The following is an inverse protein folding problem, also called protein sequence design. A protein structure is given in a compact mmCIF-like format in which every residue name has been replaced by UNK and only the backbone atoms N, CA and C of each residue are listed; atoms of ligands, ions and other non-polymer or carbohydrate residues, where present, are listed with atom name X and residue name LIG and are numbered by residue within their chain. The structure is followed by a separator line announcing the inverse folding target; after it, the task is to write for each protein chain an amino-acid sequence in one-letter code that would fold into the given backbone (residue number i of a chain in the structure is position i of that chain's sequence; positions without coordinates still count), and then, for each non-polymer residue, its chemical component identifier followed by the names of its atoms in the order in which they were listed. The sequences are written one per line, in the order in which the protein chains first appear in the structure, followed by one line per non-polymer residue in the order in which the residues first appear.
data_IF_922432910943
#
_entry.id   IF_922432910943
#
_cell.length_a   1.000
_cell.length_b   1.000
_cell.length_c   1.000
_cell.angle_alpha   90.00
_cell.angle_beta   90.00
_cell.angle_gamma   90.00
#
_symmetry.space_group_name_H-M   'P 1'
#
loop_
_entity.id
_entity.type
_entity.pdbx_description
1 polymer ?
#
# COMPACT_ATOMS: atom_id res chain seq x y z
N UNK A 1 8.65 0.61 -22.44
CA UNK A 1 8.60 -0.25 -21.09
C UNK A 1 9.88 0.09 -20.52
N UNK A 2 9.72 1.23 -18.86
CA UNK A 2 10.43 1.28 -18.49
C UNK A 2 11.26 0.06 -17.94
N UNK A 3 12.68 -0.63 -17.83
CA UNK A 3 12.81 -1.72 -17.03
C UNK A 3 12.82 -1.04 -15.67
N UNK A 4 11.96 -1.40 -14.63
CA UNK A 4 11.71 -0.77 -13.51
C UNK A 4 12.59 -2.13 -12.97
N UNK A 5 13.32 -1.97 -12.18
CA UNK A 5 13.57 -3.08 -11.01
C UNK A 5 12.73 -3.18 -10.16
N UNK A 6 11.70 -4.92 -10.49
CA UNK A 6 10.86 -5.26 -9.52
C UNK A 6 11.39 -5.86 -8.49
N UNK A 7 12.72 -6.27 -8.76
CA UNK A 7 13.80 -7.24 -7.97
C UNK A 7 14.26 -6.42 -6.22
N UNK A 8 14.31 -5.37 -7.21
CA UNK A 8 15.18 -4.43 -5.86
C UNK A 8 13.88 -4.09 -5.36
N UNK A 9 12.97 -3.59 -6.00
CA UNK A 9 11.34 -2.81 -5.43
C UNK A 9 10.62 -4.04 -4.52
N UNK A 10 10.77 -5.05 -4.53
CA UNK A 10 10.20 -6.02 -3.74
C UNK A 10 10.11 -6.46 -2.48
N UNK A 11 11.92 -5.99 -2.27
CA UNK A 11 12.30 -6.25 -0.42
C UNK A 11 12.10 -5.11 -0.15
N UNK A 12 11.75 -4.25 -0.24
CA UNK A 12 10.60 -2.31 -0.14
C UNK A 12 9.48 -2.83 0.25
N UNK A 13 8.70 -3.24 -0.69
CA UNK A 13 7.26 -3.85 -0.30
C UNK A 13 7.08 -4.39 0.26
N UNK A 14 8.07 -5.55 0.23
CA UNK A 14 7.33 -6.20 1.98
C UNK A 14 7.90 -5.92 2.65
N UNK A 15 8.67 -5.10 3.35
CA UNK A 15 9.10 -4.33 4.04
C UNK A 15 7.81 -3.78 4.75
N UNK A 16 7.87 -2.93 3.86
CA UNK A 16 6.49 -1.64 3.88
C UNK A 16 4.96 -2.41 4.46
N UNK A 17 4.64 -3.67 3.92
CA UNK A 17 3.76 -4.73 4.09
C UNK A 17 3.70 -4.80 5.82
N UNK A 18 5.04 -4.94 5.88
CA UNK A 18 5.24 -6.04 7.61
C UNK A 18 5.14 -4.94 8.23
N UNK A 19 5.60 -3.66 7.78
CA UNK A 19 5.41 -2.57 9.20
C UNK A 19 4.29 -1.97 9.16
N UNK A 20 3.54 -1.97 8.08
CA UNK A 20 1.80 -1.30 8.54
C UNK A 20 1.08 -2.55 8.63
N UNK A 21 1.55 -3.99 8.69
CA UNK A 21 0.90 -4.83 9.05
C UNK A 21 0.05 -4.45 10.47
N UNK A 22 -0.09 -3.98 11.05
CA UNK A 22 -0.92 -3.40 12.35
C UNK A 22 -2.65 -2.83 11.69
N UNK A 23 -2.22 -2.63 10.67
CA UNK A 23 -3.33 -1.77 10.14
C UNK A 23 -4.40 -3.01 9.28
N UNK A 24 -3.71 -3.75 8.38
CA UNK A 24 -4.37 -4.98 7.64
C UNK A 24 -4.74 -5.86 8.74
N UNK A 25 -4.14 -6.19 10.12
CA UNK A 25 -4.81 -6.87 10.73
C UNK A 25 -5.77 -6.85 11.21
N UNK A 26 -6.10 -5.53 11.75
CA UNK A 26 -7.65 -4.97 12.08
C UNK A 26 -8.77 -4.54 11.46
N UNK A 27 -7.82 -4.52 10.05
CA UNK A 27 -9.00 -4.42 8.52
C UNK A 27 -9.96 -5.94 8.15
N UNK A 28 -8.44 -6.52 8.60
CA UNK A 28 -9.49 -8.16 8.26
C UNK A 28 -10.19 -8.48 9.28
N UNK A 29 -9.65 -8.50 10.59
CA UNK A 29 -10.81 -8.46 11.76
C UNK A 29 -12.34 -7.52 11.60
N UNK A 30 -12.30 -7.16 10.61
CA UNK A 30 -13.53 -6.41 10.17
C UNK A 30 -14.31 -7.22 9.32
N UNK A 31 -13.43 -7.98 8.42
CA UNK A 31 -13.97 -9.49 7.27
C UNK A 31 -14.30 -10.69 8.15
N UNK A 32 -14.05 -10.52 9.18
CA UNK A 32 -14.28 -12.01 9.88
C UNK A 32 -15.87 -12.82 9.97
N UNK A 33 -16.46 -11.85 9.77
CA UNK A 33 -17.92 -12.83 9.62
C UNK A 33 -18.35 -13.08 8.84
N UNK A 34 -17.30 -12.71 6.95
CA UNK A 34 -17.63 -13.50 5.64
C UNK A 34 -17.06 -14.62 5.66
N UNK A 35 -17.47 -15.39 5.05
CA UNK A 35 -16.84 -16.95 4.64
C UNK A 35 -16.76 -17.00 3.13
N UNK A 36 -16.08 -15.91 2.53
CA UNK A 36 -15.39 -16.45 1.45
C UNK A 36 -14.89 -17.67 0.99
N UNK A 37 -15.58 -18.45 -0.17
CA UNK A 37 -14.46 -19.30 -1.05
C UNK A 37 -13.68 -19.32 -2.01
N UNK A 38 -13.71 -17.69 -2.59
CA UNK A 38 -12.45 -17.37 -3.02
C UNK A 38 -12.38 -15.99 -2.99
N UNK A 39 -10.77 -15.89 -2.49
CA UNK A 39 -10.28 -14.37 -2.69
C UNK A 39 -9.83 -13.80 -4.02
N UNK A 40 -9.92 -12.47 -4.08
CA UNK A 40 -8.69 -12.16 -4.67
C UNK A 40 -7.86 -10.85 -4.28
N UNK A 41 -6.69 -11.00 -4.17
CA UNK A 41 -5.88 -9.76 -4.08
C UNK A 41 -5.27 -8.66 -5.24
N UNK A 42 -6.01 -8.04 -5.89
CA UNK A 42 -5.44 -7.43 -6.96
C UNK A 42 -4.67 -5.94 -6.74
N UNK A 43 -3.17 -6.03 -7.42
CA UNK A 43 -1.91 -5.35 -6.93
C UNK A 43 -1.67 -6.01 -5.68
N UNK A 44 -1.44 -7.29 -5.74
CA UNK A 44 -1.05 -7.72 -4.72
C UNK A 44 0.70 -7.73 -3.81
N UNK A 45 1.12 -7.05 -5.19
CA UNK A 45 2.82 -6.85 -4.80
C UNK A 45 3.70 -8.23 -4.04
N UNK A 46 4.28 -7.94 -3.28
CA UNK A 46 4.78 -9.53 -2.74
C UNK A 46 4.19 -10.84 -1.68
N UNK A 47 2.45 -10.31 -1.93
CA UNK A 47 1.65 -11.24 -1.54
C UNK A 47 1.93 -10.95 0.29
N UNK A 48 2.13 -9.41 1.12
CA UNK A 48 1.79 -9.60 2.44
C UNK A 48 0.25 -9.52 2.87
N UNK A 49 -0.41 -8.64 2.22
CA UNK A 49 -1.86 -9.00 2.24
C UNK A 49 -2.69 -10.03 1.83
N UNK A 50 -2.56 -11.04 1.11
CA UNK A 50 -2.73 -11.89 0.20
C UNK A 50 -2.57 -12.98 1.14
N UNK A 51 -1.34 -13.31 1.85
CA UNK A 51 -1.06 -14.45 2.49
C UNK A 51 -1.73 -13.98 4.35
N UNK A 52 -1.50 -12.69 4.27
CA UNK A 52 -2.31 -12.56 5.79
C UNK A 52 -3.90 -13.06 5.73
N UNK A 53 -4.48 -12.96 4.42
CA UNK A 53 -6.24 -13.20 3.66
C UNK A 53 -5.75 -14.95 4.07
N UNK A 54 -5.24 -15.61 3.39
CA UNK A 54 -5.45 -16.68 3.09
C UNK A 54 -4.68 -17.57 4.73
N UNK A 55 -4.05 -16.93 6.01
CA UNK A 55 -4.12 -17.22 6.87
C UNK A 55 -5.48 -17.15 7.81
N UNK A 56 -5.82 -16.22 7.13
CA UNK A 56 -7.15 -15.47 8.26
C UNK A 56 -8.06 -16.79 7.81
N UNK A 57 -8.09 -16.95 6.11
CA UNK A 57 -9.41 -18.07 5.83
C UNK A 57 -8.99 -18.85 4.84
N UNK A 58 -8.85 -20.10 6.10
CA UNK A 58 -7.85 -21.54 5.30
C UNK A 58 -8.54 -22.35 4.73
N UNK A 59 -9.79 -21.58 4.75
CA UNK A 59 -10.79 -22.73 3.62
C UNK A 59 -11.02 -21.84 2.10
N UNK A 60 -10.91 -21.05 2.17
CA UNK A 60 -10.78 -20.14 1.28
C UNK A 60 -9.63 -20.38 -0.38
N UNK A 61 -10.37 -20.08 -1.31
CA UNK A 61 -9.32 -20.29 -2.54
C UNK A 61 -8.47 -18.89 -2.38
N UNK A 62 -6.99 -17.83 -2.16
CA UNK A 62 -6.44 -16.90 -2.13
C UNK A 62 -6.38 -16.96 -3.28
N UNK A 63 -6.17 -16.02 -4.15
CA UNK A 63 -5.09 -15.86 -5.42
C UNK A 63 -4.93 -14.18 -5.44
N UNK A 64 -3.02 -14.09 -5.38
CA UNK A 64 -2.29 -12.72 -5.73
C UNK A 64 -2.75 -12.58 -7.02
N UNK A 65 -2.79 -11.29 -7.52
CA UNK A 65 -2.85 -10.87 -8.66
C UNK A 65 -2.26 -9.56 -9.22
N UNK A 66 -0.92 -9.39 -9.67
CA UNK A 66 -0.53 -8.58 -10.09
C UNK A 66 0.42 -9.09 -11.40
N UNK A 67 0.80 -7.71 -12.23
CA UNK A 67 1.34 -7.46 -13.73
C UNK A 67 2.74 -7.52 -13.36
N UNK A 68 3.52 -7.64 -12.12
CA UNK A 68 4.73 -7.28 -11.97
C UNK A 68 5.60 -9.52 -11.77
N UNK A 69 5.72 -10.42 -12.26
CA UNK A 69 6.35 -12.16 -12.21
C UNK A 69 6.95 -12.06 -11.03
N UNK A 70 8.33 -11.10 -10.96
CA UNK A 70 9.09 -10.93 -9.81
C UNK A 70 8.15 -10.71 -8.56
N UNK A 71 7.22 -9.87 -8.02
CA UNK A 71 6.59 -9.99 -6.93
C UNK A 71 5.86 -10.88 -6.30
N UNK A 72 5.24 -11.83 -7.60
CA UNK A 72 4.26 -12.86 -7.40
C UNK A 72 5.38 -13.90 -7.31
N UNK A 73 6.50 -14.15 -7.69
CA UNK A 73 7.36 -15.45 -7.36
C UNK A 73 7.74 -14.88 -5.29
N UNK A 74 7.50 -13.79 -5.41
CA UNK A 74 7.96 -13.29 -4.13
C UNK A 74 6.91 -14.06 -3.03
N UNK A 75 5.31 -13.53 -3.46
CA UNK A 75 4.40 -13.96 -2.87
C UNK A 75 4.52 -15.10 -2.75
N UNK A 76 4.81 -16.27 -3.59
CA UNK A 76 4.66 -17.72 -3.39
C UNK A 76 5.42 -18.04 -2.40
N UNK A 77 7.13 -17.35 -2.49
CA UNK A 77 8.20 -17.70 -1.42
C UNK A 77 7.67 -17.46 -0.05
N UNK A 78 6.54 -16.38 0.49
CA UNK A 78 6.01 -15.85 1.49
C UNK A 78 4.91 -17.01 1.82
N UNK A 79 4.33 -16.89 1.22
CA UNK A 79 3.15 -18.41 1.32
C UNK A 79 3.94 -19.15 1.81
N UNK A 80 4.82 -19.93 0.96
CA UNK A 80 5.91 -21.26 1.08
C UNK A 80 6.56 -21.18 2.73
N UNK A 81 6.96 -19.72 2.80
CA UNK A 81 7.71 -19.77 4.69
C UNK A 81 6.53 -19.65 5.71
N UNK A 82 5.40 -18.67 5.21
CA UNK A 82 4.42 -19.22 6.38
C UNK A 82 3.35 -20.23 6.05
N UNK A 83 3.66 -21.35 5.73
CA UNK A 83 2.60 -22.55 5.60
C UNK A 83 1.42 -22.65 5.10
N UNK A 84 0.93 -20.92 4.22
CA UNK A 84 -0.16 -20.75 3.45
C UNK A 84 -0.39 -21.07 2.46
N UNK A 85 -1.67 -21.39 2.07
CA UNK A 85 -1.98 -21.94 0.56
C UNK A 85 -1.98 -20.50 -0.26
N UNK A 86 -1.82 -20.70 -1.73
CA UNK A 86 -1.65 -19.01 -1.88
C UNK A 86 -1.40 -19.20 -3.58
N UNK A 87 -2.26 -19.07 -4.64
CA UNK A 87 -2.36 -18.99 -6.00
C UNK A 87 -2.01 -17.70 -6.42
N UNK A 88 -1.08 -17.73 -7.78
CA UNK A 88 -0.54 -16.61 -8.33
C UNK A 88 -1.20 -16.34 -9.67
N UNK A 89 -1.26 -15.15 -9.95
CA UNK A 89 -1.96 -14.98 -11.66
C UNK A 89 -1.11 -13.88 -11.96
N UNK A 90 -0.52 -13.52 -13.23
CA UNK A 90 0.34 -12.30 -13.43
C UNK A 90 -1.12 -11.68 -14.06
N UNK A 91 -1.44 -10.05 -14.34
CA UNK A 91 -2.53 -9.72 -14.64
C UNK A 91 -2.00 -7.93 -14.50
N UNK A 92 -2.11 -7.65 -15.77
CA UNK A 92 -1.97 -5.71 -15.52
C UNK A 92 -3.61 -5.34 -15.02
N UNK A 93 -3.45 -4.88 -14.26
CA UNK A 93 -4.71 -3.93 -13.56
C UNK A 93 -4.31 -2.44 -14.56
N UNK A 94 -5.50 -1.95 -14.91
CA UNK A 94 -7.37 -2.81 -14.68
C UNK A 94 -7.58 -3.33 -15.85
N UNK A 95 -6.82 -3.46 -17.56
CA UNK A 95 -7.25 -4.25 -18.57
C UNK A 95 -6.79 -5.99 -18.81
N UNK A 96 -6.19 -6.50 -17.66
CA UNK A 96 -6.14 -7.79 -17.48
C UNK A 96 -6.78 -8.49 -17.03
N UNK A 97 -8.01 -8.02 -16.18
CA UNK A 97 -8.55 -9.04 -14.96
C UNK A 97 -10.04 -9.63 -16.17
N UNK A 98 -10.20 -9.48 -16.69
CA UNK A 98 -11.14 -10.36 -17.71
C UNK A 98 -11.30 -11.83 -17.64
N UNK A 99 -10.34 -12.34 -17.50
CA UNK A 99 -10.00 -13.76 -17.27
C UNK A 99 -10.52 -14.26 -15.68
N UNK A 100 -10.65 -13.57 -15.02
CA UNK A 100 -10.49 -14.06 -13.27
C UNK A 100 -12.14 -14.12 -13.00
N UNK A 101 -12.13 -15.80 -12.70
CA UNK A 101 -13.18 -15.91 -11.95
C UNK A 101 -14.16 -15.04 -10.74
N UNK A 102 -15.17 -14.62 -10.71
CA UNK A 102 -15.80 -13.98 -9.62
C UNK A 102 -15.59 -14.42 -8.35
N UNK A 103 -15.65 -13.28 -6.98
CA UNK A 103 -15.12 -14.26 -6.22
C UNK A 103 -16.01 -13.15 -4.73
N UNK A 104 -15.99 -13.75 -4.05
CA UNK A 104 -16.71 -13.01 -2.60
C UNK A 104 -16.26 -11.93 -2.17
N UNK A 105 -14.65 -11.94 -2.03
CA UNK A 105 -14.33 -10.46 -1.73
C UNK A 105 -13.20 -10.53 -2.33
N UNK A 106 -12.73 -9.38 -2.65
CA UNK A 106 -11.62 -8.69 -3.67
C UNK A 106 -11.11 -7.44 -2.51
N UNK A 107 -9.73 -7.29 -2.57
CA UNK A 107 -8.94 -7.04 -1.80
C UNK A 107 -8.26 -5.91 -2.86
N UNK A 108 -7.94 -4.77 -3.04
CA UNK A 108 -6.88 -3.74 -3.45
C UNK A 108 -6.54 -2.90 -2.49
N UNK A 109 -4.93 -2.91 -2.20
CA UNK A 109 -4.47 -1.99 -1.53
C UNK A 109 -3.11 -0.95 -2.43
N UNK A 110 -3.40 0.13 -2.12
CA UNK A 110 -2.49 1.53 -2.60
C UNK A 110 -2.43 0.81 -3.90
N UNK A 111 -3.39 0.64 -5.11
CA UNK A 111 -3.46 0.26 -6.04
C UNK A 111 -4.05 1.17 -7.14
N UNK A 112 -5.08 1.53 -6.55
CA UNK A 112 -6.11 2.06 -7.65
C UNK A 112 -5.69 4.03 -8.21
N UNK A 113 -4.80 4.49 -6.77
CA UNK A 113 -4.22 5.78 -6.95
C UNK A 113 -3.02 5.89 -8.38
N UNK A 114 -3.12 4.38 -8.82
CA UNK A 114 -2.10 4.40 -9.63
C UNK A 114 -2.39 4.64 -11.34
N UNK A 115 -3.87 3.76 -11.88
CA UNK A 115 -4.45 3.88 -12.47
C UNK A 115 -5.26 5.26 -12.88
N UNK A 116 -5.03 5.57 -14.05
CA UNK A 116 -5.32 7.03 -15.02
C UNK A 116 -6.95 7.12 -14.78
N UNK A 117 -7.08 6.03 -14.95
CA UNK A 117 -8.87 6.05 -14.77
C UNK A 117 -9.29 5.43 -13.85
N UNK A 118 -9.49 5.99 -12.35
CA UNK A 118 -9.64 5.60 -11.05
C UNK A 118 -11.16 4.83 -11.08
N UNK A 119 -12.28 5.60 -11.85
CA UNK A 119 -13.79 5.21 -11.50
C UNK A 119 -13.82 4.03 -12.38
N UNK A 120 -13.27 4.15 -13.62
CA UNK A 120 -13.23 2.87 -14.58
C UNK A 120 -12.55 1.52 -13.86
N UNK A 121 -11.23 1.97 -12.68
CA UNK A 121 -10.63 0.33 -12.31
C UNK A 121 -11.75 0.39 -11.11
N UNK A 122 -12.57 1.03 -10.46
CA UNK A 122 -13.11 0.82 -9.68
C UNK A 122 -14.64 -0.43 -9.75
N UNK A 123 -14.79 0.03 -11.09
CA UNK A 123 -16.15 -0.19 -11.73
C UNK A 123 -15.62 -2.00 -12.00
N UNK A 124 -14.38 -2.06 -12.90
CA UNK A 124 -13.68 -3.28 -13.03
C UNK A 124 -13.44 -4.25 -11.76
N UNK A 125 -12.74 -3.83 -10.77
CA UNK A 125 -12.67 -4.52 -9.27
C UNK A 125 -14.09 -4.96 -9.19
N UNK A 126 -15.41 -3.74 -9.35
CA UNK A 126 -16.59 -4.18 -8.49
C UNK A 126 -17.05 -5.42 -9.55
N UNK A 127 -16.89 -5.49 -10.53
CA UNK A 127 -17.30 -6.75 -11.70
C UNK A 127 -16.85 -7.77 -11.28
N UNK A 128 -15.47 -7.99 -10.63
CA UNK A 128 -15.41 -9.10 -9.95
C UNK A 128 -15.87 -9.90 -8.84
N UNK A 129 -16.25 -9.10 -8.19
CA UNK A 129 -17.64 -9.89 -7.27
C UNK A 129 -18.40 -10.35 -7.76
N UNK A 130 -18.48 -11.39 -6.77
CA UNK A 130 -19.88 -12.55 -7.27
C UNK A 130 -20.78 -11.59 -6.23
N UNK A 131 -22.79 -12.32 -6.77
CA UNK A 131 -23.93 -11.23 -6.36
C UNK A 131 -23.35 -11.10 -4.79
N UNK A 132 -23.81 -10.16 -3.81
CA UNK A 132 -23.36 -10.39 -2.31
C UNK A 132 -21.69 -10.33 -1.94
N UNK A 133 -20.84 -10.18 -2.80
CA UNK A 133 -19.60 -10.18 -2.28
C UNK A 133 -19.42 -8.76 -1.85
N UNK A 134 -18.02 -8.82 -1.90
CA UNK A 134 -17.33 -7.41 -0.83
C UNK A 134 -15.88 -7.41 -1.57
N UNK A 135 -15.72 -5.65 -1.95
CA UNK A 135 -15.01 -4.79 -2.11
C UNK A 135 -14.29 -4.69 -1.27
N UNK A 136 -13.39 -4.58 -0.74
CA UNK A 136 -12.01 -4.02 0.13
C UNK A 136 -10.96 -3.13 -0.66
N UNK A 137 -11.22 -1.67 -0.55
CA UNK A 137 -9.61 -0.70 -1.53
C UNK A 137 -9.54 -0.59 0.11
N UNK A 138 -7.60 -0.07 -0.51
CA UNK A 138 -7.42 0.54 0.78
C UNK A 138 -6.41 1.85 0.27
N UNK A 139 -7.14 3.21 0.66
CA UNK A 139 -6.65 4.50 -0.12
C UNK A 139 -6.50 5.52 0.73
N UNK A 140 -5.45 6.42 0.54
CA UNK A 140 -5.54 7.62 1.53
C UNK A 140 -5.02 7.06 2.82
N UNK A 141 -5.30 8.23 4.39
CA UNK A 141 -4.91 7.62 5.41
C UNK A 141 -4.44 9.09 6.04
N UNK A 142 -3.39 9.20 6.25
CA UNK A 142 -2.68 10.03 7.15
C UNK A 142 -0.99 10.00 6.92
N UNK A 143 -0.45 11.08 6.15
CA UNK A 143 0.87 11.10 6.15
C UNK A 143 1.88 10.75 7.25
N UNK A 144 2.86 9.87 6.86
CA UNK A 144 3.30 9.01 8.25
C UNK A 144 4.97 9.92 8.74
N UNK A 145 4.85 9.86 9.91
CA UNK A 145 5.54 10.65 10.49
C UNK A 145 6.63 9.48 11.14
N UNK A 146 7.85 9.93 11.21
CA UNK A 146 9.20 8.73 11.49
C UNK A 146 9.96 9.12 12.65
N UNK A 147 9.64 11.10 12.95
CA UNK A 147 10.52 11.65 13.15
C UNK A 147 10.16 12.36 14.11
N UNK A 148 10.70 13.39 15.32
CA UNK A 148 10.36 13.94 15.98
C UNK A 148 10.37 15.42 15.05
N UNK A 149 9.55 16.29 15.56
CA UNK A 149 9.85 17.99 14.30
C UNK A 149 10.96 18.21 14.33
N UNK A 150 11.68 18.60 15.48
CA UNK A 150 13.12 18.62 15.56
C UNK A 150 14.39 18.15 15.72
N UNK A 151 14.97 17.76 15.17
CA UNK A 151 16.25 16.75 15.03
C UNK A 151 16.85 16.92 15.83
N UNK A 152 17.27 18.26 16.22
CA UNK A 152 18.57 18.99 16.78
C UNK A 152 19.57 19.04 15.82
N UNK A 153 19.23 19.08 14.55
CA UNK A 153 19.89 19.93 13.40
C UNK A 153 18.99 20.24 12.15
N UNK A 154 19.45 20.49 11.37
CA UNK A 154 18.71 21.35 10.29
C UNK A 154 17.82 22.21 10.69
N UNK A 155 16.38 22.42 9.53
CA UNK A 155 15.49 23.16 9.95
C UNK A 155 14.22 22.29 10.33
N UNK A 156 13.90 22.83 11.54
CA UNK A 156 12.76 21.90 12.08
C UNK A 156 11.33 21.31 11.11
N UNK A 157 10.48 20.27 11.26
CA UNK A 157 9.68 20.17 10.36
C UNK A 157 10.37 19.58 9.30
N UNK A 158 10.99 18.80 8.84
CA UNK A 158 11.89 18.09 7.53
C UNK A 158 10.64 17.22 7.00
N UNK A 159 9.96 16.61 8.16
CA UNK A 159 8.89 15.73 7.58
C UNK A 159 7.53 16.38 6.68
N UNK A 160 7.25 17.69 6.99
CA UNK A 160 6.57 18.11 6.35
C UNK A 160 6.94 18.39 5.45
N UNK A 161 7.78 19.35 5.01
CA UNK A 161 8.56 19.58 3.96
C UNK A 161 8.62 18.13 2.64
N UNK A 162 9.08 17.33 3.15
CA UNK A 162 8.80 16.36 2.46
C UNK A 162 7.71 15.58 2.22
N UNK A 163 6.53 15.88 2.78
CA UNK A 163 5.18 15.20 2.42
C UNK A 163 4.28 16.32 1.45
N UNK A 164 5.05 17.61 1.76
CA UNK A 164 4.49 18.72 0.04
C UNK A 164 5.13 18.37 -1.16
N UNK A 165 6.59 17.82 -1.26
CA UNK A 165 7.53 17.50 -2.15
C UNK A 165 6.39 16.13 -2.75
N UNK A 166 6.62 15.73 -2.25
CA UNK A 166 5.90 14.09 -2.34
C UNK A 166 4.50 14.02 -2.45
N UNK A 167 3.44 15.11 -2.33
CA UNK A 167 2.14 15.34 -2.94
C UNK A 167 2.09 15.84 -4.16
N UNK A 168 3.27 17.42 -4.60
CA UNK A 168 3.54 17.92 -5.89
C UNK A 168 3.80 16.66 -6.74
N UNK A 169 4.64 15.83 -6.29
CA UNK A 169 5.41 14.72 -7.21
C UNK A 169 4.40 13.60 -7.29
N UNK A 170 3.38 13.31 -6.40
CA UNK A 170 2.17 12.32 -6.75
C UNK A 170 1.72 13.16 -8.12
N UNK A 171 0.85 14.05 -7.46
CA UNK A 171 -0.04 14.70 -8.24
C UNK A 171 0.64 15.34 -10.01
N UNK A 172 1.75 15.27 -9.74
CA UNK A 172 2.45 14.92 -11.26
C UNK A 172 2.46 13.72 -12.04
N UNK A 173 2.85 12.70 -11.53
CA UNK A 173 2.49 11.22 -11.66
C UNK A 173 0.98 11.33 -12.07
N UNK A 174 0.79 11.38 -11.25
CA UNK A 174 -1.09 11.41 -11.35
C UNK A 174 -1.52 12.28 -12.71
N UNK A 175 -1.19 13.04 -13.50
CA UNK A 175 -1.49 13.89 -14.93
C UNK A 175 -1.00 13.43 -15.68
N UNK A 176 0.45 12.91 -15.71
CA UNK A 176 1.14 11.49 -16.73
C UNK A 176 0.75 10.36 -16.67
N UNK A 177 -0.09 9.76 -15.96
CA UNK A 177 -0.37 8.49 -16.41
C UNK A 177 -1.38 8.04 -17.60
N UNK A 178 -1.44 7.72 -18.49
CA UNK A 178 -2.24 6.83 -19.30
C UNK A 178 -3.58 6.86 -19.24
N UNK A 179 -4.40 7.90 -19.82
CA UNK A 179 -6.21 7.85 -19.82
C UNK A 179 -6.37 8.35 -18.56
N UNK A 180 -5.31 9.48 -17.94
CA UNK A 180 -5.44 10.78 -16.66
C UNK A 180 -7.20 10.83 -16.68
N UNK A 181 -7.98 10.74 -15.78
CA UNK A 181 -9.27 11.35 -15.61
C UNK A 181 -9.13 12.04 -14.18
N UNK A 182 -9.29 13.57 -14.31
CA UNK A 182 -9.62 14.41 -13.05
C UNK A 182 -10.64 13.75 -12.46
N UNK A 183 -10.56 13.20 -11.46
CA UNK A 183 -11.36 13.01 -10.48
C UNK A 183 -11.36 13.27 -9.09
N UNK A 184 -12.36 13.81 -8.23
CA UNK A 184 -12.28 13.72 -6.37
C UNK A 184 -12.00 12.82 -5.93
N UNK A 185 -11.26 12.48 -4.97
CA UNK A 185 -10.90 11.09 -4.54
C UNK A 185 -11.80 10.59 -3.39
N UNK A 186 -13.25 11.16 -3.51
CA UNK A 186 -14.36 10.51 -2.81
C UNK A 186 -14.23 9.31 -2.56
N UNK A 187 -13.36 8.53 -2.52
CA UNK A 187 -13.51 7.05 -2.15
C UNK A 187 -14.93 6.34 -1.75
N UNK A 188 -15.63 6.90 -1.13
CA UNK A 188 -17.25 5.92 -0.96
C UNK A 188 -17.92 7.22 -1.95
N UNK A 189 -18.10 7.93 -2.38
CA UNK A 189 -18.58 8.19 -3.66
C UNK A 189 -18.54 7.76 -4.75
N UNK A 190 -17.12 6.92 -5.29
CA UNK A 190 -16.69 6.07 -6.22
C UNK A 190 -16.89 4.93 -6.16
N UNK A 191 -17.15 4.41 -4.72
CA UNK A 191 -17.45 3.06 -4.83
C UNK A 191 -19.25 3.05 -5.15
N UNK A 192 -19.81 3.91 -5.07
CA UNK A 192 -20.91 3.65 -5.18
C UNK A 192 -21.71 4.05 -6.50
N UNK A 193 -20.74 4.97 -7.02
CA UNK A 193 -20.84 5.23 -8.88
C UNK A 193 -20.38 3.70 -9.48
N UNK A 194 -19.31 2.96 -8.65
CA UNK A 194 -19.11 1.74 -9.54
C UNK A 194 -20.29 0.93 -8.54
N UNK A 195 -21.67 0.91 -8.39
CA UNK A 195 -22.79 0.32 -8.50
C UNK A 195 -22.81 -0.52 -6.74
N UNK A 196 -21.46 -0.20 -5.98
CA UNK A 196 -21.70 -1.11 -4.77
C UNK A 196 -22.40 -0.28 -4.02
N UNK A 197 -23.14 -1.33 -3.08
CA UNK A 197 -23.76 -0.43 -1.55
C UNK A 197 -23.11 -0.92 -0.19
N UNK A 198 -24.25 -0.58 1.29
CA UNK A 198 -23.39 -0.55 1.81
C UNK A 198 -21.91 -0.04 2.09
N UNK A 199 -21.74 1.11 1.40
CA UNK A 199 -20.46 1.74 1.60
C UNK A 199 -20.38 2.19 2.64
N UNK A 200 -18.84 1.71 3.32
CA UNK A 200 -18.29 2.36 4.36
C UNK A 200 -16.71 2.99 4.63
N UNK A 201 -16.14 3.31 5.23
CA UNK A 201 -14.61 3.42 5.62
C UNK A 201 -14.40 3.73 6.79
N UNK A 202 -13.34 2.93 7.14
CA UNK A 202 -12.78 2.65 8.45
C UNK A 202 -11.25 3.13 8.25
N UNK A 203 -10.64 4.03 9.10
CA UNK A 203 -9.41 4.59 9.47
C UNK A 203 -8.71 3.73 10.33
N UNK A 204 -7.63 2.83 10.55
CA UNK A 204 -6.69 2.16 11.17
C UNK A 204 -5.24 2.72 11.68
N UNK A 205 -5.21 2.88 12.97
CA UNK A 205 -3.84 3.21 13.22
C UNK A 205 -2.74 2.55 13.20
N UNK A 206 -1.48 3.11 12.43
CA UNK A 206 -0.35 2.04 12.49
C UNK A 206 0.46 2.82 13.67
N UNK A 207 0.77 1.90 14.80
CA UNK A 207 1.61 3.04 15.64
C UNK A 207 3.06 2.15 16.66
N UNK A 208 4.01 2.23 15.58
CA UNK A 208 5.75 1.73 16.44
C UNK A 208 6.30 2.52 17.35
N UNK A 209 6.03 2.66 18.59
CA UNK A 209 6.50 3.63 19.65
C UNK A 209 7.77 3.40 19.32
N UNK A 210 9.08 4.56 19.60
CA UNK A 210 10.50 4.45 19.97
C UNK A 210 10.65 3.92 21.47
N UNK A 211 11.64 2.85 20.89
CA UNK A 211 12.72 3.02 19.96
C UNK A 211 12.05 1.86 19.22
N UNK A 212 12.44 2.20 17.66
CA UNK A 212 11.86 1.27 16.71
C UNK A 212 12.37 -0.31 16.61
N UNK A 213 11.62 -1.19 16.73
CA UNK A 213 12.33 -2.60 16.35
C UNK A 213 12.90 -2.34 14.64
N UNK A 214 14.01 -3.37 14.87
CA UNK A 214 14.91 -3.50 13.24
C UNK A 214 14.04 -3.63 11.92
N UNK A 215 13.05 -4.25 12.01
CA UNK A 215 12.02 -4.34 10.45
C UNK A 215 11.64 -2.73 10.31
N UNK A 216 10.43 -2.33 11.22
CA UNK A 216 10.03 -0.98 10.94
C UNK A 216 10.82 0.24 10.93
N UNK A 217 12.61 0.05 11.53
CA UNK A 217 13.70 0.77 11.01
C UNK A 217 14.55 0.69 9.71
N UNK A 218 14.56 -0.66 9.39
CA UNK A 218 15.00 -0.75 7.68
C UNK A 218 14.20 -0.05 6.81
N UNK A 219 12.79 -0.29 6.77
CA UNK A 219 11.74 0.50 5.99
C UNK A 219 11.82 1.70 6.66
N UNK A 220 12.06 2.31 7.28
CA UNK A 220 12.10 3.94 7.55
C UNK A 220 13.47 4.50 6.96
N UNK A 221 14.73 3.50 6.94
CA UNK A 221 15.72 3.52 5.96
C UNK A 221 15.36 3.91 4.83
N UNK A 222 14.94 2.63 4.43
CA UNK A 222 14.49 2.61 2.90
C UNK A 222 13.90 3.72 1.94
N UNK A 223 12.62 4.06 2.83
CA UNK A 223 12.05 5.26 3.05
C UNK A 223 12.55 6.57 2.98
N UNK A 224 13.71 6.76 3.63
CA UNK A 224 14.54 8.06 3.82
C UNK A 224 15.34 8.46 2.56
N UNK A 225 15.93 6.46 1.93
CA UNK A 225 16.95 6.76 1.02
C UNK A 225 15.86 7.12 -0.23
N UNK A 226 15.33 6.55 -0.51
CA UNK A 226 13.71 6.78 -1.46
C UNK A 226 13.56 7.86 -2.18
N UNK A 227 12.95 8.86 -0.56
CA UNK A 227 12.67 9.83 -0.78
C UNK A 227 14.17 10.77 -1.21
N UNK A 228 15.50 10.60 -0.67
CA UNK A 228 16.78 11.38 -0.86
C UNK A 228 16.98 11.44 -2.34
N UNK A 229 16.75 10.44 -3.21
CA UNK A 229 16.95 9.79 -4.40
C UNK A 229 15.75 10.58 -5.25
N UNK A 230 14.83 10.40 -4.95
CA UNK A 230 13.29 10.85 -5.62
C UNK A 230 13.08 12.79 -6.07
N UNK A 231 13.48 13.05 -5.05
CA UNK A 231 13.06 14.66 -4.61
C UNK A 231 14.20 15.15 -4.36
N UNK A 232 15.62 14.72 -4.40
CA UNK A 232 16.93 15.66 -3.76
C UNK A 232 16.91 16.80 -4.62
N UNK A 233 16.43 16.60 -6.24
CA UNK A 233 16.48 18.26 -7.12
C UNK A 233 15.54 18.71 -6.94
N UNK A 234 14.96 18.79 -6.02
CA UNK A 234 13.49 19.53 -5.52
C UNK A 234 13.46 20.26 -4.09
N UNK A 235 14.06 19.91 -3.24
CA UNK A 235 14.56 20.01 -1.79
C UNK A 235 15.03 21.02 -1.85
N UNK A 236 15.56 21.97 -0.90
CA UNK A 236 16.41 22.93 -0.29
C UNK A 236 17.53 22.21 -0.07
N UNK A 237 18.58 22.75 -0.48
CA UNK A 237 20.38 22.03 0.04
C UNK A 237 20.46 21.70 1.48
N UNK A 238 19.71 22.75 2.79
CA UNK A 238 19.86 22.39 3.69
C UNK A 238 19.03 21.31 4.05
N UNK A 239 17.67 20.76 3.70
CA UNK A 239 17.12 19.56 3.90
C UNK A 239 17.46 18.20 3.28
N UNK A 240 18.45 18.53 1.82
CA UNK A 240 19.04 17.51 1.07
C UNK A 240 20.10 17.05 2.29
N UNK A 241 20.89 18.01 2.79
CA UNK A 241 22.03 17.97 3.74
C UNK A 241 21.58 17.45 5.03
N UNK A 242 20.32 17.51 5.35
CA UNK A 242 19.95 16.82 6.99
C UNK A 242 19.39 15.43 6.42
N UNK A 243 18.75 14.88 5.95
CA UNK A 243 18.57 13.64 4.76
C UNK A 243 19.78 12.64 4.70
N UNK A 244 20.96 13.28 3.96
CA UNK A 244 21.81 13.45 3.61
C UNK A 244 22.80 12.54 5.39
N UNK A 245 22.71 13.57 6.37
CA UNK A 245 23.11 13.39 7.64
C UNK A 245 22.34 12.05 8.54
N UNK A 246 21.11 12.16 8.47
CA UNK A 246 20.05 10.83 8.65
C UNK A 246 20.39 9.75 8.10
N UNK A 247 20.91 9.75 6.83
CA UNK A 247 21.64 8.40 6.23
C UNK A 247 22.68 8.36 6.24
N UNK A 248 23.59 8.92 6.74
CA UNK A 248 25.10 8.32 6.77
C UNK A 248 25.06 7.20 8.29
N UNK A 249 25.53 6.28 7.63
CA UNK A 249 25.34 4.85 8.63
C UNK A 249 26.95 5.59 10.12
N UNK A 250 27.56 6.48 9.74
CA UNK A 250 28.50 6.57 10.93
C UNK A 250 28.19 8.02 11.97
N UNK A 251 27.28 8.82 11.00
CA UNK A 251 27.05 9.80 11.85
C UNK A 251 26.04 9.20 12.85
N UNK A 252 26.15 10.25 14.15
CA UNK A 252 25.44 9.89 15.06
C UNK A 252 23.97 10.30 15.18
N UNK A 253 23.34 10.78 14.81
CA UNK A 253 22.37 10.96 14.56
C UNK A 253 21.47 10.60 13.28
N UNK A 254 22.10 9.79 12.50
CA UNK A 254 21.83 8.72 11.66
C UNK A 254 20.60 8.08 11.96
N UNK A 255 19.82 7.42 11.25
CA UNK A 255 18.71 6.78 11.93
C UNK A 255 18.82 4.90 12.12
N UNK A 256 19.97 4.34 11.44
CA UNK A 256 20.36 3.59 12.51
C UNK A 256 20.90 3.63 14.15
N UNK A 257 20.91 4.55 14.41
CA UNK A 257 21.73 4.96 16.00
C UNK A 257 20.24 5.78 16.57
N UNK A 258 19.46 6.43 16.24
CA UNK A 258 18.44 7.09 16.83
C UNK A 258 17.77 6.13 17.41
N UNK A 259 17.61 6.37 18.91
CA UNK A 259 16.39 6.10 19.71
C UNK A 259 15.18 6.69 19.83
N UNK A 260 14.90 7.98 19.19
CA UNK A 260 14.06 8.31 18.89
C UNK A 260 13.18 8.35 17.96
N UNK A 261 12.98 7.38 17.14
CA UNK A 261 12.94 7.28 15.87
C UNK A 261 11.29 6.28 16.33
N UNK A 262 10.14 7.04 15.16
CA UNK A 262 9.41 5.97 15.41
C UNK A 262 8.26 5.48 14.34
N UNK A 263 7.31 5.14 14.06
CA UNK A 263 6.82 4.99 13.04
C UNK A 263 4.97 5.38 13.47
N UNK A 264 4.13 6.24 12.92
CA UNK A 264 3.18 6.39 13.32
C UNK A 264 2.13 6.77 11.99
N UNK A 265 1.36 6.44 11.55
CA UNK A 265 0.30 6.52 10.27
C UNK A 265 -0.89 6.51 10.65
N UNK A 266 -2.34 6.17 9.42
CA UNK A 266 -3.02 5.75 9.48
C UNK A 266 -3.14 5.49 8.00
N UNK A 267 -4.15 3.89 7.97
CA UNK A 267 -4.64 3.68 6.31
C UNK A 267 -5.83 3.55 6.76
N UNK A 268 -7.10 4.32 5.51
CA UNK A 268 -8.59 4.01 5.23
C UNK A 268 -8.39 2.80 4.64
N UNK A 269 -9.00 2.04 4.99
CA UNK A 269 -10.19 0.65 4.30
C UNK A 269 -11.64 0.95 4.13
N UNK A 270 -12.09 1.11 2.68
CA UNK A 270 -13.35 1.35 2.32
C UNK A 270 -13.76 0.11 2.03
N UNK A 271 -15.37 -0.29 2.34
CA UNK A 271 -15.86 -1.62 2.25
C UNK A 271 -16.87 -0.93 1.20
N UNK A 272 -17.35 -1.88 0.43
CA UNK A 272 -18.43 -1.78 -0.62
C UNK A 272 -19.10 -3.31 -0.62
N UNK A 273 -20.42 -3.48 -0.96
CA UNK A 273 -21.13 -4.35 -1.25
C UNK A 273 -21.78 -4.42 -2.86
N UNK A 274 -21.75 -6.00 -3.13
CA UNK A 274 -21.99 -6.00 -4.42
C UNK A 274 -23.72 -6.11 -4.01
N UNK A 275 -25.01 -5.98 -5.18
CA UNK A 275 -25.95 -6.40 -4.71
C UNK A 275 -26.00 -7.46 -5.11
N UNK A 276 -27.51 -8.48 -4.38
CA UNK A 276 -27.25 -9.80 -4.47
C UNK A 276 -28.17 -10.29 -5.88
N UNK A 277 -28.85 -8.75 -6.59
CA UNK A 277 -30.03 -9.03 -7.36
C UNK A 277 -29.20 -7.99 -8.32
#
# INVERSE_FOLDING_TARGET
MNDFDWVAMADLLELEGEAHSPYTRQAFAELKHLSPRRILDIGSGPGVAACGLAAMFPQAEVTAVDGAPELLARAAQRAGRLGVRLRTRVAEFPEGLADLEPAELVWSGQVVHHVGDQQGALNQLAGLLSPGGVLAIVEGGLPTRLLPRDLGFGRPALLARLDVALADRFSQMRAELPGSVAVVEDWPGLLRAAGLNEVRGKTFLVDHPAPLAEGPRQWVRRSLERYRAMLGERMDAEDVTALDRLLDPTDPAGVDRRADLFLLTAKTVYLGRRPEH
#
